data_IF_698335096890
#
_entry.id   IF_698335096890
#
_cell.length_a   1.000
_cell.length_b   1.000
_cell.length_c   1.000
_cell.angle_alpha   90.00
_cell.angle_beta   90.00
_cell.angle_gamma   90.00
#
_symmetry.space_group_name_H-M   'P 1'
#
loop_
_entity.id
_entity.type
_entity.pdbx_description
1 polymer ?
#
# COMPACT_ATOMS: atom_id res chain seq x y z
N UNK A 1 -14.80 3.72 -10.76
CA UNK A 1 -15.33 2.32 -11.25
C UNK A 1 -14.42 1.80 -10.16
N UNK A 2 -14.85 0.35 -9.73
CA UNK A 2 -14.07 -0.51 -9.32
C UNK A 2 -13.48 -1.66 -9.81
N UNK A 3 -11.99 -1.46 -9.34
CA UNK A 3 -10.95 -2.28 -10.07
C UNK A 3 -10.62 -3.09 -9.63
N UNK A 4 -10.45 -4.50 -10.06
CA UNK A 4 -9.83 -6.03 -9.80
C UNK A 4 -8.35 -5.94 -10.28
N UNK A 5 -7.33 -6.43 -9.34
CA UNK A 5 -6.11 -6.40 -9.09
C UNK A 5 -5.52 -6.91 -10.72
N UNK A 6 -6.25 -8.30 -10.58
CA UNK A 6 -6.19 -8.96 -12.17
C UNK A 6 -6.81 -8.17 -13.39
N UNK A 7 -7.29 -6.94 -13.60
CA UNK A 7 -7.44 -6.50 -14.57
C UNK A 7 -6.34 -6.10 -15.13
N UNK A 8 -5.86 -5.72 -16.97
CA UNK A 8 -5.13 -6.02 -17.05
C UNK A 8 -4.28 -4.81 -16.59
N UNK A 9 -4.69 -3.36 -16.73
CA UNK A 9 -3.78 -2.18 -16.24
C UNK A 9 -3.46 -2.05 -15.04
N UNK A 10 -4.87 -2.80 -14.35
CA UNK A 10 -3.75 -3.16 -12.98
C UNK A 10 -2.55 -4.01 -12.38
N UNK A 11 -2.67 -5.14 -13.24
CA UNK A 11 -1.22 -5.85 -13.46
C UNK A 11 0.10 -5.00 -13.73
N UNK A 12 -0.66 -3.95 -15.03
CA UNK A 12 0.64 -3.46 -15.56
C UNK A 12 1.01 -2.23 -14.74
N UNK A 13 0.34 -1.76 -14.19
CA UNK A 13 0.84 -0.78 -13.03
C UNK A 13 1.50 -1.43 -12.09
N UNK A 14 0.93 -2.70 -11.47
CA UNK A 14 1.86 -3.38 -10.20
C UNK A 14 3.60 -3.68 -11.26
N UNK A 15 3.26 -4.29 -12.06
CA UNK A 15 4.65 -4.44 -12.52
C UNK A 15 5.30 -3.18 -13.41
N UNK A 16 4.92 -2.36 -13.15
CA UNK A 16 5.63 -0.95 -13.73
C UNK A 16 6.10 -0.47 -12.57
N UNK A 17 5.10 -0.54 -11.54
CA UNK A 17 5.91 -0.30 -10.04
C UNK A 17 7.60 -1.07 -9.33
N UNK A 18 7.08 -2.12 -9.66
CA UNK A 18 7.87 -3.49 -8.98
C UNK A 18 9.59 -3.10 -10.17
N UNK A 19 8.92 -3.04 -11.25
CA UNK A 19 10.56 -2.97 -12.60
C UNK A 19 11.24 -1.83 -12.16
N UNK A 20 10.78 -0.63 -11.75
CA UNK A 20 11.03 0.51 -11.53
C UNK A 20 11.47 0.54 -9.88
N UNK A 21 12.11 -0.43 -8.99
CA UNK A 21 12.48 -0.49 -7.72
C UNK A 21 11.48 -0.04 -6.87
N UNK A 22 10.49 0.01 -7.23
CA UNK A 22 9.40 0.47 -5.94
C UNK A 22 8.92 -0.91 -5.25
N UNK A 23 8.57 -0.31 -4.10
CA UNK A 23 8.42 -1.81 -2.99
C UNK A 23 6.70 -1.78 -2.75
N UNK A 24 6.47 -3.39 -3.20
CA UNK A 24 4.47 -3.39 -3.32
C UNK A 24 4.78 -4.25 -1.67
N UNK A 25 3.68 -4.10 -0.96
CA UNK A 25 3.06 -4.15 0.71
C UNK A 25 1.64 -4.64 0.16
N UNK A 26 1.17 -5.18 1.11
CA UNK A 26 -0.35 -5.08 1.23
C UNK A 26 -0.95 -4.44 2.03
N UNK A 27 -1.99 -3.76 1.90
CA UNK A 27 -3.02 -2.97 2.48
C UNK A 27 -4.65 -3.76 2.46
N UNK A 28 -4.51 -5.25 2.51
CA UNK A 28 -5.43 -6.35 2.69
C UNK A 28 -6.50 -6.03 1.13
N UNK A 29 -7.42 -6.98 1.05
CA UNK A 29 -8.24 -7.22 0.19
C UNK A 29 -9.05 -6.42 -0.33
N UNK A 30 -9.93 -6.35 1.10
CA UNK A 30 -11.26 -5.24 0.95
C UNK A 30 -10.73 -3.82 1.60
N UNK A 31 -10.31 -3.57 2.05
CA UNK A 31 -9.80 -2.40 2.97
C UNK A 31 -10.33 -2.51 4.54
N UNK A 32 -10.61 -3.10 4.77
CA UNK A 32 -11.86 -3.33 6.27
C UNK A 32 -11.11 -3.49 7.17
N UNK A 33 -11.25 -2.43 8.09
CA UNK A 33 -10.99 -2.69 10.39
C UNK A 33 -10.62 -3.77 10.44
N UNK A 34 -9.34 -4.16 10.25
CA UNK A 34 -8.60 -5.59 11.00
C UNK A 34 -8.95 -5.70 12.15
N UNK A 35 -9.01 -5.01 12.94
CA UNK A 35 -9.30 -4.95 14.00
C UNK A 35 -10.59 -5.65 15.07
N UNK A 36 -11.48 -5.58 13.86
CA UNK A 36 -13.56 -5.74 13.98
C UNK A 36 -13.17 -6.85 13.22
N UNK A 37 -12.15 -7.85 12.55
CA UNK A 37 -12.45 -9.24 12.19
C UNK A 37 -11.93 -10.53 12.32
N UNK A 38 -12.84 -11.26 12.95
CA UNK A 38 -12.29 -12.80 13.27
C UNK A 38 -10.73 -13.33 12.71
N UNK A 39 -10.41 -14.32 13.11
CA UNK A 39 -9.12 -14.70 12.88
C UNK A 39 -9.20 -15.56 10.98
N UNK A 40 -10.09 -15.87 10.49
CA UNK A 40 -10.48 -16.14 9.49
C UNK A 40 -10.49 -15.27 8.02
N UNK A 41 -11.10 -14.29 8.76
CA UNK A 41 -11.28 -13.05 8.08
C UNK A 41 -10.64 -12.79 8.15
N UNK A 42 -9.49 -11.85 9.01
CA UNK A 42 -8.03 -11.31 8.90
C UNK A 42 -7.22 -12.53 7.63
N UNK A 43 -7.32 -13.73 8.00
CA UNK A 43 -6.11 -14.61 7.15
C UNK A 43 -7.09 -14.60 5.37
N UNK A 44 -8.22 -14.23 5.56
CA UNK A 44 -8.63 -13.60 3.90
C UNK A 44 -8.46 -12.69 3.37
N UNK A 45 -8.23 -11.82 4.07
CA UNK A 45 -7.88 -10.28 3.69
C UNK A 45 -6.51 -10.65 3.43
N UNK A 46 -5.49 -10.91 4.17
CA UNK A 46 -4.35 -10.91 3.98
C UNK A 46 -3.75 -11.52 2.79
N UNK A 47 -4.44 -13.25 2.80
CA UNK A 47 -4.13 -14.17 1.77
C UNK A 47 -4.11 -13.81 0.45
N UNK A 48 -5.30 -13.13 0.24
CA UNK A 48 -5.73 -12.98 -1.09
C UNK A 48 -5.16 -11.75 -2.07
N UNK A 49 -3.77 -10.88 -1.24
CA UNK A 49 -3.26 -9.81 -1.68
C UNK A 49 -1.95 -10.38 -1.76
N UNK A 50 -1.58 -11.56 -1.17
CA UNK A 50 -0.26 -12.38 -1.50
C UNK A 50 -0.63 -13.06 -2.70
N UNK A 51 -1.28 -14.26 -2.63
CA UNK A 51 -2.09 -14.80 -3.97
C UNK A 51 -1.52 -13.82 -5.40
N UNK A 52 -2.22 -12.61 -4.97
CA UNK A 52 -2.01 -11.99 -6.35
C UNK A 52 -0.69 -11.20 -6.42
N UNK A 53 0.10 -10.63 -5.66
CA UNK A 53 1.47 -10.37 -5.85
C UNK A 53 2.27 -11.48 -6.61
N UNK A 54 2.51 -12.66 -5.78
CA UNK A 54 2.72 -14.27 -6.22
C UNK A 54 2.55 -14.43 -7.72
N UNK A 55 1.36 -14.36 -7.95
CA UNK A 55 0.77 -13.90 -9.32
C UNK A 55 1.49 -13.52 -10.27
N UNK A 56 1.04 -12.03 -10.16
CA UNK A 56 1.29 -10.70 -10.95
C UNK A 56 2.54 -10.39 -11.44
N UNK A 57 3.56 -10.43 -10.03
CA UNK A 57 4.86 -9.78 -10.13
C UNK A 57 5.79 -11.37 -9.59
N UNK A 58 5.67 -11.85 -9.12
CA UNK A 58 6.22 -13.77 -8.54
C UNK A 58 6.86 -12.89 -7.27
N UNK A 59 6.13 -12.04 -6.27
CA UNK A 59 6.76 -11.87 -4.62
C UNK A 59 5.61 -11.98 -3.78
N UNK A 60 6.39 -12.17 -2.19
CA UNK A 60 5.53 -12.10 -1.35
C UNK A 60 5.97 -11.74 -0.30
N UNK A 61 5.12 -10.48 -0.38
CA UNK A 61 5.03 -9.28 1.02
C UNK A 61 6.07 -9.71 2.31
N UNK A 62 6.87 -8.62 2.49
CA UNK A 62 7.57 -8.90 4.25
C UNK A 62 6.65 -7.63 5.03
N UNK A 63 5.88 -6.92 4.19
CA UNK A 63 5.36 -5.58 4.89
C UNK A 63 3.71 -5.55 4.56
N UNK A 64 2.75 -4.71 5.47
CA UNK A 64 1.97 -4.61 5.47
C UNK A 64 1.13 -3.21 6.04
N UNK A 65 0.59 -2.33 5.85
CA UNK A 65 0.11 -1.52 6.38
C UNK A 65 -1.76 -1.85 6.62
N UNK A 66 -2.09 -1.88 7.99
CA UNK A 66 -3.50 -2.04 7.97
C UNK A 66 -4.27 -0.94 7.84
N UNK A 67 -5.38 -1.05 6.87
CA UNK A 67 -6.58 0.26 6.67
C UNK A 67 -6.51 0.82 8.13
N UNK A 68 -6.90 2.50 7.85
CA UNK A 68 -7.53 3.29 8.76
C UNK A 68 -6.19 3.56 9.78
N UNK A 69 -4.98 2.14 9.79
CA UNK A 69 -3.78 2.86 10.84
C UNK A 69 -4.43 1.71 12.15
N UNK A 70 -5.69 1.01 11.82
CA UNK A 70 -6.32 0.56 13.27
C UNK A 70 -5.82 -1.23 13.29
N UNK A 71 -4.93 -1.44 14.37
CA UNK A 71 -4.84 -2.91 14.73
C UNK A 71 -4.56 -3.66 16.00
N UNK A 72 -4.74 -4.57 16.18
CA UNK A 72 -4.69 -5.00 17.60
C UNK A 72 -3.68 -6.07 17.73
N UNK A 73 -3.97 -6.91 18.85
CA UNK A 73 -2.74 -8.09 19.12
C UNK A 73 -2.96 -9.37 18.12
N UNK A 74 -4.20 -9.13 17.64
CA UNK A 74 -4.68 -10.75 16.99
C UNK A 74 -4.13 -10.28 15.42
N UNK A 75 -4.15 -8.99 14.70
CA UNK A 75 -3.50 -8.08 13.62
C UNK A 75 -2.20 -8.60 14.21
N UNK A 76 -1.68 -8.27 14.28
CA UNK A 76 -0.05 -8.61 15.05
C UNK A 76 0.53 -10.06 14.85
N UNK A 77 -0.61 -10.84 15.91
CA UNK A 77 -0.28 -12.29 15.44
C UNK A 77 -0.34 -12.86 14.27
N UNK A 78 -1.09 -12.75 13.49
CA UNK A 78 -1.18 -12.86 12.32
C UNK A 78 -0.42 -12.28 11.44
N UNK A 79 0.12 -11.31 10.92
CA UNK A 79 0.94 -10.52 10.55
C UNK A 79 2.66 -11.14 10.30
N UNK A 80 2.62 -11.37 11.94
CA UNK A 80 4.24 -11.78 12.32
C UNK A 80 3.83 -13.58 11.85
N UNK A 81 2.99 -14.34 12.20
CA UNK A 81 2.25 -15.22 11.51
C UNK A 81 3.07 -15.83 9.84
N UNK A 82 2.69 -15.16 9.27
CA UNK A 82 2.93 -14.68 7.98
C UNK A 82 4.08 -14.10 7.71
N UNK A 83 4.83 -13.71 8.62
CA UNK A 83 6.40 -12.95 8.05
C UNK A 83 6.11 -11.24 7.45
N UNK A 84 5.11 -11.02 8.04
CA UNK A 84 4.93 -9.34 7.83
C UNK A 84 4.99 -8.63 8.56
N UNK A 85 5.83 -7.54 8.43
CA UNK A 85 5.89 -6.49 9.70
C UNK A 85 4.91 -5.47 9.41
N UNK A 86 3.94 -4.79 10.08
CA UNK A 86 3.32 -4.20 10.78
C UNK A 86 3.85 -2.40 10.51
N UNK A 87 4.03 -1.63 9.09
CA UNK A 87 3.77 -0.48 9.19
C UNK A 87 3.03 0.66 9.71
N UNK A 88 2.80 1.34 10.26
CA UNK A 88 2.05 3.17 10.61
C UNK A 88 3.05 4.17 10.22
N UNK A 89 3.15 5.26 9.70
CA UNK A 89 3.50 6.33 9.49
C UNK A 89 3.55 7.59 10.71
N UNK A 90 4.57 8.86 10.23
CA UNK A 90 4.62 9.30 11.15
C UNK A 90 4.10 10.42 10.78
N UNK A 91 3.50 10.81 9.65
CA UNK A 91 2.87 12.13 9.02
C UNK A 91 2.62 11.67 8.06
N UNK A 92 1.01 12.07 7.96
CA UNK A 92 -0.26 12.67 7.13
C UNK A 92 -0.54 13.75 6.21
N UNK A 93 -0.29 13.39 5.51
CA UNK A 93 -0.81 14.43 4.25
C UNK A 93 -2.21 15.04 3.82
N UNK A 94 -3.07 14.75 4.98
CA UNK A 94 -4.52 14.87 4.88
C UNK A 94 -5.52 14.62 3.64
N UNK A 95 -4.78 14.24 2.74
CA UNK A 95 -5.83 14.46 1.48
C UNK A 95 -6.94 13.19 1.66
N UNK A 96 -7.22 12.08 1.85
CA UNK A 96 -8.12 11.83 2.76
C UNK A 96 -9.01 12.58 4.18
N UNK A 97 -8.55 13.90 4.58
CA UNK A 97 -9.16 14.51 5.54
C UNK A 97 -9.91 15.35 5.32
N UNK A 98 -10.08 16.00 3.49
CA UNK A 98 -10.59 16.60 2.65
C UNK A 98 -9.56 18.11 2.61
N UNK A 99 -8.76 17.68 2.76
CA UNK A 99 -7.76 18.96 2.77
C UNK A 99 -7.63 19.25 1.21
N UNK A 100 -8.09 20.41 0.90
CA UNK A 100 -7.09 21.25 -0.09
C UNK A 100 -5.59 20.97 -1.21
N UNK A 101 -5.16 20.68 -1.85
CA UNK A 101 -3.95 20.78 -2.17
C UNK A 101 -2.83 21.87 -1.80
N UNK A 102 -3.09 23.18 -1.57
CA UNK A 102 -2.72 23.96 -1.23
C UNK A 102 -2.10 23.77 0.67
N UNK A 103 -3.38 23.31 1.24
CA UNK A 103 -3.31 22.69 2.95
C UNK A 103 -2.79 21.71 2.66
N UNK A 104 -2.25 20.82 1.97
CA UNK A 104 -1.35 19.61 1.70
C UNK A 104 0.38 19.83 1.86
N UNK A 105 0.30 20.70 0.45
CA UNK A 105 1.63 21.45 0.29
C UNK A 105 2.14 22.03 1.47
N UNK A 106 1.14 22.80 2.34
CA UNK A 106 1.47 23.58 3.59
C UNK A 106 2.27 22.28 4.93
N UNK A 107 1.16 21.41 4.67
CA UNK A 107 2.12 20.13 6.03
C UNK A 107 3.56 19.81 5.68
N UNK A 108 3.60 20.07 3.78
CA UNK A 108 4.81 19.26 3.71
C UNK A 108 6.07 20.48 3.90
N UNK A 109 5.77 21.84 4.03
CA UNK A 109 6.47 22.77 4.22
C UNK A 109 7.13 22.55 6.25
N UNK A 110 5.85 22.64 6.59
CA UNK A 110 5.75 22.57 8.23
C UNK A 110 6.83 21.29 8.37
N UNK A 111 6.34 20.15 7.68
CA UNK A 111 7.30 19.08 8.06
C UNK A 111 9.30 18.86 7.98
N UNK A 112 9.12 19.81 6.79
CA UNK A 112 10.08 20.03 5.91
C UNK A 112 11.00 21.16 7.07
N UNK A 113 10.51 22.19 7.42
CA UNK A 113 10.81 23.06 8.90
C UNK A 113 10.66 22.28 10.11
N UNK A 114 10.44 21.70 10.84
CA UNK A 114 10.82 20.52 11.95
C UNK A 114 11.95 19.62 11.32
N UNK A 115 12.13 19.38 10.43
CA UNK A 115 13.42 18.63 9.64
C UNK A 115 13.25 17.37 10.54
N UNK A 116 12.33 16.26 10.67
CA UNK A 116 13.05 14.83 11.42
C UNK A 116 13.94 14.20 10.83
N UNK A 117 14.90 13.67 11.28
CA UNK A 117 16.22 12.76 10.69
C UNK A 117 15.25 11.65 9.78
N UNK A 118 14.27 10.95 9.90
CA UNK A 118 13.30 10.34 9.15
C UNK A 118 11.73 10.21 9.39
N UNK A 119 11.11 9.97 8.16
CA UNK A 119 10.29 10.26 7.93
C UNK A 119 9.17 9.15 7.31
N UNK A 120 8.32 8.44 7.67
CA UNK A 120 7.35 7.89 6.94
C UNK A 120 6.08 8.73 6.37
N UNK A 121 6.22 8.72 5.33
CA UNK A 121 4.77 9.80 4.72
C UNK A 121 3.78 8.95 4.45
N UNK A 122 2.20 9.32 4.80
CA UNK A 122 0.90 8.46 4.55
C UNK A 122 0.33 9.94 3.34
N UNK A 123 0.51 9.10 2.11
CA UNK A 123 -0.23 9.57 0.93
C UNK A 123 -1.21 8.68 0.28
N UNK A 124 -2.51 8.81 -0.75
CA UNK A 124 -2.89 8.02 -1.32
C UNK A 124 -2.84 8.39 -3.04
N UNK A 125 -2.89 7.89 -3.72
CA UNK A 125 -2.90 7.74 -5.14
C UNK A 125 -4.19 7.86 -5.91
N UNK A 126 -5.00 7.47 -5.24
CA UNK A 126 -6.62 7.57 -5.24
C UNK A 126 -6.86 8.92 -5.61
N UNK A 127 -6.34 9.64 -5.10
CA UNK A 127 -6.82 10.78 -5.17
C UNK A 127 -5.93 11.69 -6.52
N UNK A 128 -6.86 12.36 -7.64
CA UNK A 128 -5.69 12.88 -8.47
C UNK A 128 -4.71 14.37 -8.24
N UNK A 129 -5.57 15.05 -7.10
CA UNK A 129 -4.81 16.14 -6.50
C UNK A 129 -3.59 15.40 -5.47
N UNK A 130 -3.30 14.45 -4.96
CA UNK A 130 -2.60 14.00 -4.50
C UNK A 130 -1.35 13.40 -5.82
N UNK A 131 -1.48 13.04 -6.73
CA UNK A 131 -0.83 12.62 -7.45
C UNK A 131 -0.27 13.68 -8.27
N UNK A 132 -0.64 14.79 -9.04
CA UNK A 132 -0.24 15.57 -9.76
C UNK A 132 0.26 16.81 -9.47
N UNK A 133 -0.43 17.09 -8.26
CA UNK A 133 -0.35 18.22 -7.36
C UNK A 133 0.62 18.17 -6.51
N UNK A 134 -0.03 17.60 -5.14
CA UNK A 134 1.03 17.21 -4.14
C UNK A 134 2.25 16.98 -4.00
N UNK A 135 2.40 15.62 -4.39
CA UNK A 135 3.27 14.64 -4.82
C UNK A 135 4.62 15.07 -5.60
N UNK A 136 4.47 15.95 -6.47
CA UNK A 136 5.68 16.69 -7.24
C UNK A 136 6.29 17.68 -6.40
N UNK A 137 5.22 18.68 -5.68
CA UNK A 137 6.00 19.51 -4.73
C UNK A 137 6.43 19.40 -3.68
N UNK A 138 5.75 18.13 -3.06
CA UNK A 138 6.63 17.45 -1.77
C UNK A 138 7.95 16.59 -2.44
N UNK A 139 7.77 16.31 -2.75
CA UNK A 139 9.62 15.81 -3.47
C UNK A 139 10.20 16.78 -3.94
N UNK A 140 9.91 17.54 -4.60
CA UNK A 140 10.90 19.03 -4.61
C UNK A 140 11.80 19.60 -3.20
N UNK A 141 10.62 19.50 -2.39
CA UNK A 141 10.94 20.03 -1.21
C UNK A 141 11.47 19.70 0.03
N UNK A 142 11.14 17.58 -0.37
CA UNK A 142 12.14 16.85 0.76
C UNK A 142 13.74 16.90 -0.10
N UNK A 143 13.55 16.77 -1.13
CA UNK A 143 14.89 16.86 -1.96
C UNK A 143 15.93 18.28 -1.55
N UNK A 144 15.43 19.68 -1.47
CA UNK A 144 16.03 20.42 -1.21
C UNK A 144 16.00 21.20 0.04
N UNK A 145 15.65 19.80 1.38
CA UNK A 145 15.93 19.61 2.38
C UNK A 145 16.65 18.63 3.00
N UNK A 146 17.30 17.96 1.80
CA UNK A 146 18.62 17.22 2.03
C UNK A 146 18.15 16.03 2.06
N UNK A 147 16.93 15.23 2.28
CA UNK A 147 16.54 13.84 2.43
C UNK A 147 16.29 13.34 1.14
N UNK A 148 16.76 11.85 1.37
CA UNK A 148 16.77 10.48 0.35
C UNK A 148 15.61 10.04 0.23
N UNK A 149 15.22 9.33 -0.74
CA UNK A 149 14.50 8.82 -0.91
C UNK A 149 13.92 7.19 -0.74
N UNK A 150 13.54 6.92 -0.21
CA UNK A 150 14.13 5.12 0.36
C UNK A 150 12.49 4.62 0.13
N UNK A 151 12.73 3.07 0.15
CA UNK A 151 11.30 1.82 0.34
C UNK A 151 11.61 2.10 1.97
N UNK A 152 10.17 1.26 2.50
CA UNK A 152 9.99 1.06 3.75
C UNK A 152 11.30 -0.18 4.00
N UNK A 153 11.61 -1.07 3.21
CA UNK A 153 12.27 -2.08 3.36
C UNK A 153 13.87 -1.56 3.56
N UNK A 154 14.55 -0.17 3.26
CA UNK A 154 15.56 0.10 2.56
C UNK A 154 15.76 0.84 3.77
N UNK A 155 14.61 1.52 4.53
CA UNK A 155 14.82 2.59 5.82
C UNK A 155 14.98 1.62 6.58
N UNK A 156 14.22 0.50 7.15
CA UNK A 156 14.06 -0.64 7.54
C UNK A 156 15.80 -1.71 8.21
N UNK A 157 16.25 -1.90 6.91
CA UNK A 157 17.50 -2.30 6.33
C UNK A 157 17.37 -3.86 6.83
N UNK A 158 16.19 -3.68 5.39
CA UNK A 158 15.87 -6.00 5.40
C UNK A 158 15.01 -5.55 3.85
N UNK A 159 14.85 -7.00 4.02
CA UNK A 159 14.43 -7.61 2.43
C UNK A 159 12.84 -7.39 2.22
N UNK A 160 12.18 -6.18 1.40
CA UNK A 160 10.58 -6.09 0.60
C UNK A 160 10.07 -7.35 0.60
N UNK A 161 10.37 -8.52 0.48
CA UNK A 161 9.83 -9.56 0.28
C UNK A 161 10.28 -10.86 0.84
N UNK A 162 9.42 -11.63 1.11
CA UNK A 162 9.89 -12.65 1.57
C UNK A 162 10.54 -13.83 1.06
N UNK A 163 9.79 -13.90 -0.44
CA UNK A 163 10.64 -14.69 -1.44
C UNK A 163 9.87 -14.31 -2.67
N UNK A 164 11.33 -14.38 -3.56
CA UNK A 164 10.97 -13.46 -4.97
C UNK A 164 10.78 -15.21 -6.26
N UNK A 165 9.88 -15.46 -6.85
CA UNK A 165 9.44 -15.87 -7.36
C UNK A 165 9.51 -15.66 -9.30
N UNK A 166 9.34 -16.31 -10.31
CA UNK A 166 8.91 -16.56 -11.46
C UNK A 166 7.30 -15.47 -11.27
N UNK A 167 7.03 -14.76 -12.21
CA UNK A 167 4.96 -14.76 -12.03
C UNK A 167 4.53 -15.69 -13.09
N UNK A 168 3.56 -15.75 -12.64
CA UNK A 168 2.53 -16.33 -13.20
C UNK A 168 2.08 -15.90 -14.91
N UNK A 169 1.73 -16.62 -15.51
CA UNK A 169 1.15 -16.44 -16.65
C UNK A 169 0.03 -15.99 -16.43
N UNK A 170 -0.89 -14.44 -16.68
CA UNK A 170 -2.43 -14.65 -16.78
C UNK A 170 -3.04 -15.70 -17.46
N UNK A 171 -4.10 -16.42 -16.69
CA UNK A 171 -5.10 -17.55 -17.06
C UNK A 171 -6.35 -17.14 -17.02
N UNK A 172 -7.41 -18.35 -17.06
CA UNK A 172 -8.70 -17.62 -17.03
C UNK A 172 -9.08 -17.73 -15.22
N UNK A 173 -8.18 -18.29 -14.22
CA UNK A 173 -8.59 -18.06 -12.75
C UNK A 173 -8.35 -17.11 -12.21
N UNK A 174 -7.30 -16.33 -13.18
CA UNK A 174 -7.20 -14.71 -12.56
C UNK A 174 -8.96 -14.15 -12.90
N UNK A 175 -9.18 -14.15 -13.96
CA UNK A 175 -10.86 -13.65 -14.60
C UNK A 175 -11.42 -13.90 -13.74
N UNK A 176 -11.70 -15.27 -13.41
CA UNK A 176 -13.00 -15.73 -12.05
C UNK A 176 -12.70 -14.76 -11.25
N UNK A 177 -11.56 -14.65 -10.52
CA UNK A 177 -11.08 -14.45 -9.17
C UNK A 177 -11.64 -12.64 -9.12
N UNK A 178 -11.84 -12.25 -10.45
CA UNK A 178 -12.27 -10.78 -11.24
C UNK A 178 -14.09 -10.36 -10.71
N UNK A 179 -14.49 -11.45 -11.59
CA UNK A 179 -15.60 -11.60 -11.66
C UNK A 179 -16.02 -12.16 -10.09
N UNK A 180 -15.57 -12.68 -9.22
CA UNK A 180 -15.76 -12.74 -7.77
C UNK A 180 -15.52 -11.79 -6.68
N UNK A 181 -14.41 -11.00 -7.55
CA UNK A 181 -14.70 -9.62 -6.69
C UNK A 181 -15.42 -8.89 -6.99
N UNK A 182 -15.97 -8.57 -8.38
CA UNK A 182 -17.36 -7.63 -8.99
C UNK A 182 -18.31 -8.23 -7.90
N UNK A 183 -18.34 -9.33 -7.83
CA UNK A 183 -19.69 -10.11 -6.96
C UNK A 183 -19.94 -9.93 -5.51
N UNK A 184 -18.74 -9.50 -5.30
CA UNK A 184 -18.61 -9.81 -3.21
C UNK A 184 -19.30 -8.66 -2.91
N UNK A 185 -20.08 -8.52 -2.19
CA UNK A 185 -21.11 -7.84 -1.91
C UNK A 185 -20.15 -6.69 -0.45
N UNK A 186 -19.42 -7.51 -0.10
CA UNK A 186 -18.37 -6.60 0.95
C UNK A 186 -17.11 -6.01 0.76
N UNK A 187 -16.98 -6.18 -0.60
CA UNK A 187 -16.14 -5.07 -1.47
C UNK A 187 -16.01 -3.64 -0.89
N UNK A 188 -15.07 -3.21 -0.44
CA UNK A 188 -15.02 -1.69 -0.03
C UNK A 188 -14.89 -1.13 -1.75
N UNK A 189 -16.26 0.17 -1.57
CA UNK A 189 -16.12 0.87 -2.76
C UNK A 189 -14.74 1.66 -2.25
N UNK A 190 -13.50 2.00 -3.30
CA UNK A 190 -12.57 2.52 -2.97
C UNK A 190 -13.46 4.22 -3.52
N UNK A 191 -13.22 5.53 -2.14
CA UNK A 191 -13.53 6.06 -1.91
C UNK A 191 -12.53 7.21 -3.01
#
# INVERSE_FOLDING_TARGET
>A
MVRCIYDSDMMDNLKYAYDHGHQLASHTWHHKNLSTLSWDQLHDEMWRVEQALQRIVGVNPAFMRPPYGEYNDQVLQISGARGQKVVIWDFDNGDTAGLSAAQSKGRYKDLVSKHPKNVLTLNHETHNTTVYDVIPYAIQKLRDAGYQFATVAECFGGDPYQSVAGPHTKDCSDDIECENYYRDPGRAQTR
#
